data_IF_464396565792
#
_entry.id   IF_464396565792
#
_cell.length_a   1.000
_cell.length_b   1.000
_cell.length_c   1.000
_cell.angle_alpha   90.00
_cell.angle_beta   90.00
_cell.angle_gamma   90.00
#
_symmetry.space_group_name_H-M   'P 1'
#
loop_
_entity.id
_entity.type
_entity.pdbx_description
1 polymer ?
#
# COMPACT_ATOMS: atom_id res chain seq x y z
N UNK A 1 10.46 4.78 -7.56
CA UNK A 1 10.55 5.42 -9.22
C UNK A 1 9.32 5.49 -9.58
N UNK A 2 9.45 7.17 -10.12
CA UNK A 2 8.06 7.94 -11.10
C UNK A 2 8.42 7.44 -12.73
N UNK A 3 7.29 6.98 -13.23
CA UNK A 3 7.62 7.51 -14.49
C UNK A 3 6.65 8.57 -14.83
N UNK A 4 6.96 10.02 -15.42
CA UNK A 4 5.78 10.69 -16.14
C UNK A 4 5.24 10.23 -17.31
N UNK A 5 4.21 11.32 -17.61
CA UNK A 5 3.31 11.15 -18.56
C UNK A 5 3.76 12.85 -19.04
N UNK A 6 3.75 12.81 -20.23
CA UNK A 6 3.82 13.65 -21.06
C UNK A 6 2.30 14.06 -21.20
N UNK A 7 1.75 13.43 -21.18
CA UNK A 7 -0.16 13.39 -21.55
C UNK A 7 -0.85 13.70 -20.36
N UNK A 8 -0.17 13.48 -19.28
CA UNK A 8 -1.08 13.14 -17.73
C UNK A 8 -2.27 14.22 -18.09
N UNK A 9 -3.53 13.61 -17.60
CA UNK A 9 -4.79 14.16 -17.60
C UNK A 9 -4.98 15.49 -16.63
N UNK A 10 -4.34 15.39 -15.50
CA UNK A 10 -4.25 16.31 -14.34
C UNK A 10 -3.21 17.42 -14.59
N UNK A 11 -2.38 17.63 -15.88
CA UNK A 11 -1.39 18.52 -15.73
C UNK A 11 -1.47 19.89 -15.71
N UNK A 12 -2.48 20.45 -15.61
CA UNK A 12 -3.35 21.47 -15.26
C UNK A 12 -3.79 21.80 -14.02
N UNK A 13 -3.64 20.62 -13.11
CA UNK A 13 -3.90 21.34 -11.99
C UNK A 13 -3.38 21.09 -10.71
N UNK A 14 -1.97 21.07 -11.25
CA UNK A 14 -0.97 21.31 -10.19
C UNK A 14 -0.06 22.31 -11.05
N UNK A 15 1.11 23.05 -10.35
CA UNK A 15 2.20 23.66 -10.88
C UNK A 15 3.51 23.08 -10.68
N UNK A 16 3.63 22.19 -9.68
CA UNK A 16 5.09 21.16 -9.46
C UNK A 16 4.85 20.35 -9.53
N UNK A 17 5.60 18.94 -10.22
CA UNK A 17 5.75 17.53 -10.18
C UNK A 17 7.48 17.20 -10.05
N UNK A 18 8.28 17.09 -9.54
CA UNK A 18 9.16 16.75 -9.85
C UNK A 18 10.38 15.55 -8.38
N UNK A 19 11.12 16.06 -8.44
CA UNK A 19 11.91 14.86 -7.30
C UNK A 19 11.82 15.70 -5.92
N UNK A 20 11.33 16.87 -5.82
CA UNK A 20 10.80 17.67 -4.29
C UNK A 20 9.50 17.30 -4.00
N UNK A 21 8.72 16.46 -5.07
CA UNK A 21 7.33 16.52 -4.62
C UNK A 21 7.10 14.88 -3.95
N UNK A 22 8.07 14.29 -4.19
CA UNK A 22 8.06 13.04 -3.49
C UNK A 22 8.21 12.66 -2.02
N UNK A 23 7.09 12.19 -1.58
CA UNK A 23 6.74 11.50 -0.27
C UNK A 23 6.72 10.22 0.23
N UNK A 24 8.58 9.70 0.34
CA UNK A 24 8.39 8.11 0.90
C UNK A 24 7.82 7.90 2.67
N UNK A 25 7.50 6.96 2.91
CA UNK A 25 7.32 6.44 4.16
C UNK A 25 7.54 5.34 4.69
N UNK A 26 8.79 5.13 5.46
CA UNK A 26 8.82 3.95 5.42
C UNK A 26 9.23 3.22 7.84
N UNK A 27 8.85 2.11 7.67
CA UNK A 27 9.72 1.41 8.88
C UNK A 27 10.92 1.34 8.85
N UNK A 28 11.69 1.41 10.17
CA UNK A 28 12.91 1.69 9.91
C UNK A 28 13.14 0.86 11.62
N UNK A 29 14.02 -0.07 11.57
CA UNK A 29 14.52 -0.80 12.47
C UNK A 29 16.04 -1.19 12.69
N UNK A 30 16.38 -0.85 13.98
CA UNK A 30 17.45 -0.80 14.29
C UNK A 30 18.47 -2.36 14.47
N UNK A 31 17.83 -2.95 14.14
CA UNK A 31 18.18 -4.55 13.84
C UNK A 31 18.25 -4.62 12.83
N UNK A 32 18.89 -5.29 11.78
CA UNK A 32 19.11 -6.43 10.54
C UNK A 32 18.17 -7.15 10.63
N UNK A 33 17.31 -7.67 9.71
CA UNK A 33 16.76 -8.70 9.43
C UNK A 33 16.56 -9.90 10.01
N UNK A 34 17.85 -10.05 9.30
CA UNK A 34 18.44 -11.73 9.27
C UNK A 34 18.85 -11.76 11.28
N UNK A 35 18.58 -10.98 12.11
CA UNK A 35 19.48 -11.14 13.38
C UNK A 35 18.04 -11.13 13.85
N UNK A 36 16.56 -11.34 13.87
CA UNK A 36 15.64 -11.32 14.52
C UNK A 36 15.28 -12.99 14.51
N UNK A 37 15.27 -13.55 15.67
CA UNK A 37 14.63 -14.79 15.97
C UNK A 37 13.28 -15.44 15.26
N UNK A 38 12.29 -16.34 14.88
CA UNK A 38 11.36 -17.26 14.40
C UNK A 38 10.04 -16.51 15.52
N UNK A 39 10.49 -16.18 16.94
CA UNK A 39 9.84 -15.92 17.58
C UNK A 39 9.51 -14.69 17.89
N UNK A 40 10.28 -13.66 17.49
CA UNK A 40 9.92 -12.48 18.00
C UNK A 40 9.74 -11.43 16.57
N UNK A 41 9.08 -12.05 15.73
CA UNK A 41 8.65 -11.68 14.39
C UNK A 41 7.01 -11.66 14.18
N UNK A 42 6.59 -10.71 13.73
CA UNK A 42 7.04 -9.06 13.08
C UNK A 42 7.37 -8.53 14.22
N UNK A 43 8.87 -8.28 14.48
CA UNK A 43 9.48 -7.06 14.79
C UNK A 43 8.56 -5.61 15.34
N UNK A 44 8.30 -5.14 16.11
CA UNK A 44 7.94 -3.40 15.84
C UNK A 44 8.81 -2.69 15.27
N UNK A 45 8.92 -1.77 15.20
CA UNK A 45 9.63 -0.45 14.05
C UNK A 45 9.56 0.58 14.82
N UNK A 46 10.76 0.78 15.13
CA UNK A 46 11.64 2.14 16.10
C UNK A 46 11.41 3.54 15.63
N UNK A 47 10.94 3.30 14.32
CA UNK A 47 10.56 4.99 13.77
C UNK A 47 10.09 4.62 12.46
N UNK A 48 9.55 5.80 11.80
CA UNK A 48 8.51 6.00 10.81
C UNK A 48 9.64 7.06 9.86
N UNK A 49 10.48 6.83 9.18
CA UNK A 49 10.97 7.64 8.00
C UNK A 49 10.25 8.23 7.16
N UNK A 50 10.64 9.64 7.03
CA UNK A 50 9.72 10.23 5.83
C UNK A 50 10.29 10.74 4.95
N UNK A 51 10.69 10.45 3.85
CA UNK A 51 11.98 11.17 3.03
C UNK A 51 13.45 10.53 3.50
N UNK A 52 13.42 9.46 4.70
CA UNK A 52 14.69 8.93 4.77
C UNK A 52 15.24 9.39 6.44
N UNK A 53 14.16 10.32 6.51
CA UNK A 53 14.31 10.96 8.27
C UNK A 53 13.67 10.86 9.49
N UNK A 54 13.69 10.42 10.55
CA UNK A 54 12.56 10.55 11.45
C UNK A 54 13.44 10.20 13.07
N UNK A 55 12.59 10.86 13.55
CA UNK A 55 13.11 9.99 15.18
C UNK A 55 12.39 9.05 15.27
N UNK A 56 13.25 7.91 16.26
CA UNK A 56 12.83 7.36 17.07
C UNK A 56 11.89 6.88 18.25
N UNK A 57 11.47 6.05 18.89
CA UNK A 57 11.30 5.84 20.05
C UNK A 57 12.43 6.09 21.24
N UNK A 58 12.33 7.34 22.31
CA UNK A 58 13.20 7.00 23.27
C UNK A 58 13.68 8.52 23.45
N UNK A 59 14.44 9.10 24.20
CA UNK A 59 14.72 9.67 24.62
C UNK A 59 16.08 10.51 23.78
N UNK A 60 17.31 9.72 23.74
CA UNK A 60 18.26 9.81 22.43
C UNK A 60 18.08 10.05 21.13
N UNK A 61 16.64 10.20 20.51
CA UNK A 61 16.45 10.70 19.16
C UNK A 61 15.47 12.01 19.22
N UNK A 62 15.70 12.65 20.13
CA UNK A 62 14.40 13.81 20.47
C UNK A 62 15.13 15.35 19.06
N UNK A 63 16.48 14.87 19.28
CA UNK A 63 17.61 16.00 18.12
C UNK A 63 17.72 15.94 16.74
N UNK A 64 17.32 14.41 16.42
CA UNK A 64 17.34 13.90 14.71
C UNK A 64 17.09 14.89 13.99
N UNK A 65 17.16 15.68 12.86
CA UNK A 65 16.68 15.82 11.97
C UNK A 65 15.90 15.02 10.69
N UNK A 66 14.76 16.13 11.31
CA UNK A 66 12.91 15.86 9.88
C UNK A 66 13.34 16.82 8.84
N UNK A 67 12.70 15.85 8.56
CA UNK A 67 12.57 16.15 6.67
C UNK A 67 11.67 16.90 6.66
N UNK A 68 12.09 17.96 5.66
CA UNK A 68 11.55 19.61 5.72
C UNK A 68 11.55 19.49 3.48
N UNK A 69 10.07 19.34 3.56
CA UNK A 69 9.50 19.33 1.76
C UNK A 69 8.64 21.19 2.05
N UNK A 70 9.24 21.81 0.97
CA UNK A 70 9.61 23.12 0.98
C UNK A 70 8.54 23.12 -0.16
N UNK A 71 7.10 24.35 0.23
CA UNK A 71 6.49 24.57 -0.73
C UNK A 71 6.15 26.51 -1.07
N UNK A 72 6.17 26.88 -2.25
CA UNK A 72 5.51 28.27 -2.02
C UNK A 72 4.06 28.86 -1.91
N UNK A 73 3.74 29.49 -1.31
CA UNK A 73 2.16 29.63 -1.08
C UNK A 73 1.89 30.58 -2.37
N UNK A 74 0.28 29.97 -2.41
CA UNK A 74 -0.42 29.56 -3.36
C UNK A 74 0.05 29.04 -4.72
N UNK A 75 0.82 27.95 -4.87
CA UNK A 75 1.15 26.77 -5.42
C UNK A 75 0.55 25.87 -4.93
N UNK A 76 0.24 24.98 -6.33
CA UNK A 76 -0.37 23.32 -6.34
C UNK A 76 0.71 22.39 -6.49
N UNK A 77 0.80 21.75 -5.95
CA UNK A 77 1.97 20.52 -5.46
C UNK A 77 1.22 19.21 -6.16
N UNK A 78 1.89 18.23 -6.90
CA UNK A 78 1.53 16.90 -6.75
C UNK A 78 2.54 16.40 -6.19
N UNK A 79 2.21 16.12 -5.08
CA UNK A 79 2.62 14.72 -3.71
C UNK A 79 2.62 13.85 -4.39
N UNK A 80 3.30 12.94 -4.83
CA UNK A 80 3.60 11.33 -4.82
C UNK A 80 3.85 10.55 -3.10
N UNK A 81 3.14 10.28 -2.61
CA UNK A 81 3.20 9.54 -1.56
C UNK A 81 3.18 7.83 -1.86
N UNK A 82 4.38 7.47 -0.84
CA UNK A 82 4.43 6.17 -1.54
C UNK A 82 5.18 5.27 0.18
N UNK A 83 4.17 4.12 0.06
CA UNK A 83 4.58 3.29 1.18
C UNK A 83 5.23 2.53 0.73
N UNK A 84 7.13 2.25 1.68
CA UNK A 84 7.64 1.62 1.57
C UNK A 84 7.93 1.00 2.86
N UNK A 85 6.83 0.46 3.72
CA UNK A 85 6.58 -0.08 4.68
C UNK A 85 6.97 -1.59 4.38
N UNK A 86 7.96 -2.32 5.79
CA UNK A 86 8.14 -3.36 5.38
C UNK A 86 6.59 -4.42 6.06
N UNK A 87 6.11 -3.60 7.19
CA UNK A 87 5.36 -4.08 7.78
C UNK A 87 4.07 -2.93 8.17
N UNK A 88 3.85 -1.78 9.15
CA UNK A 88 3.35 -0.84 9.50
C UNK A 88 2.48 -0.40 8.05
N UNK A 89 1.14 0.14 8.61
CA UNK A 89 0.47 0.95 7.77
C UNK A 89 0.44 2.34 8.17
N UNK A 90 0.82 3.51 7.57
CA UNK A 90 0.63 4.50 7.85
C UNK A 90 -1.03 5.51 7.39
N UNK A 91 -1.10 6.32 8.17
CA UNK A 91 -1.78 7.30 8.46
C UNK A 91 -1.44 8.56 8.10
N UNK A 92 -1.39 9.21 7.12
CA UNK A 92 -0.69 10.40 6.38
C UNK A 92 -1.64 10.97 6.61
N UNK A 93 -1.21 12.36 7.08
CA UNK A 93 -1.86 13.70 6.55
C UNK A 93 -1.23 14.97 6.66
N UNK A 94 -1.51 16.58 6.62
CA UNK A 94 -0.57 17.53 6.21
C UNK A 94 -1.65 18.56 7.33
N UNK A 95 -1.28 18.59 8.49
CA UNK A 95 -1.46 20.07 9.25
C UNK A 95 -2.38 20.66 8.42
N UNK A 96 -3.51 21.30 8.56
CA UNK A 96 -4.38 22.27 8.04
C UNK A 96 -4.08 22.36 6.10
N UNK A 97 -4.16 21.50 5.47
CA UNK A 97 -4.37 21.08 4.44
C UNK A 97 -5.22 19.98 4.01
N UNK A 98 -5.67 19.99 2.63
CA UNK A 98 -6.41 18.93 2.31
C UNK A 98 -5.72 18.47 0.82
N UNK A 99 -6.03 17.29 0.80
CA UNK A 99 -5.27 16.20 -0.44
C UNK A 99 -6.11 16.03 -1.19
N UNK A 100 -6.53 16.46 -2.73
CA UNK A 100 -6.85 15.62 -3.50
C UNK A 100 -6.19 14.46 -4.20
N UNK A 101 -6.50 13.49 -3.83
CA UNK A 101 -5.78 12.10 -4.76
C UNK A 101 -6.47 12.12 -5.83
N UNK A 102 -5.46 11.71 -7.24
CA UNK A 102 -5.79 11.22 -8.67
C UNK A 102 -5.29 10.46 -9.00
N UNK A 103 -4.28 9.61 -8.27
CA UNK A 103 -3.63 8.60 -8.46
C UNK A 103 -3.90 7.30 -7.33
N UNK A 104 -3.95 6.35 -7.93
CA UNK A 104 -3.45 5.12 -6.21
C UNK A 104 -2.82 3.76 -7.54
N UNK A 105 -1.63 3.80 -7.01
CA UNK A 105 -0.65 2.65 -7.41
C UNK A 105 -0.25 2.85 -8.56
N UNK A 106 -0.23 4.36 -9.55
CA UNK A 106 0.07 4.05 -10.89
C UNK A 106 -0.98 4.52 -12.10
N UNK A 107 -2.40 3.72 -11.37
CA UNK A 107 -3.37 4.22 -12.25
C UNK A 107 -4.28 5.71 -11.61
N UNK A 108 -4.56 6.32 -12.73
CA UNK A 108 -5.35 7.41 -12.74
C UNK A 108 -6.54 7.26 -11.87
N UNK A 109 -7.35 8.35 -11.06
CA UNK A 109 -8.23 8.38 -10.50
C UNK A 109 -9.22 9.61 -10.25
N UNK A 110 -10.63 9.26 -11.22
CA UNK A 110 -11.50 10.50 -10.63
C UNK A 110 -10.93 10.78 -9.44
N UNK A 111 -11.17 12.61 -9.03
CA UNK A 111 -10.23 13.11 -8.54
C UNK A 111 -11.62 13.37 -7.04
N UNK A 112 -10.51 12.87 -5.67
CA UNK A 112 -11.21 12.58 -4.41
C UNK A 112 -10.56 13.52 -3.48
N UNK A 113 -11.37 14.44 -2.70
CA UNK A 113 -10.93 15.28 -1.97
C UNK A 113 -11.04 14.69 -0.31
N UNK A 114 -9.65 14.90 0.56
CA UNK A 114 -9.78 14.11 1.82
C UNK A 114 -8.70 14.95 2.99
N UNK A 115 -8.62 14.29 3.81
CA UNK A 115 -7.72 15.13 4.81
C UNK A 115 -6.91 14.38 5.78
N UNK A 116 -7.02 12.99 5.37
CA UNK A 116 -5.85 11.78 5.79
C UNK A 116 -6.70 10.24 4.74
N UNK A 117 -5.13 9.77 4.48
CA UNK A 117 -4.90 8.85 3.33
C UNK A 117 -4.24 7.74 4.58
N UNK A 118 -5.19 6.44 5.06
CA UNK A 118 -4.25 5.13 5.49
C UNK A 118 -3.64 4.48 3.98
N UNK A 119 -1.81 4.44 4.01
CA UNK A 119 -1.10 3.95 3.10
C UNK A 119 -0.51 2.77 3.23
N UNK A 120 -1.01 1.82 3.06
CA UNK A 120 -0.46 0.03 3.84
C UNK A 120 1.00 0.17 2.71
N UNK A 121 1.41 -0.93 3.38
CA UNK A 121 2.93 -1.53 2.62
C UNK A 121 2.56 -1.77 0.92
N UNK A 122 3.43 -1.30 0.28
CA UNK A 122 2.98 -1.78 -1.28
C UNK A 122 2.53 -0.74 -2.38
N UNK A 123 1.58 0.22 -1.61
CA UNK A 123 0.84 1.14 -1.94
C UNK A 123 1.43 2.79 -2.16
N UNK A 124 0.41 3.44 -3.29
CA UNK A 124 0.88 4.53 -3.67
C UNK A 124 -0.30 5.38 -3.79
N UNK A 125 -0.21 6.89 -3.52
CA UNK A 125 -0.94 8.19 -4.03
C UNK A 125 -0.20 8.86 -4.87
N UNK A 126 -0.91 9.64 -5.72
CA UNK A 126 -0.37 10.88 -6.24
C UNK A 126 -1.71 11.73 -5.45
N UNK A 127 -1.48 12.69 -4.91
CA UNK A 127 -2.31 13.87 -4.13
C UNK A 127 -1.99 15.36 -4.37
N UNK A 128 -2.48 16.31 -5.04
CA UNK A 128 -2.46 17.28 -5.02
C UNK A 128 -3.05 18.16 -4.11
N UNK A 129 -1.84 18.83 -3.35
CA UNK A 129 -1.76 20.03 -2.83
C UNK A 129 -1.61 21.90 -3.15
N UNK A 130 -3.00 22.56 -2.23
CA UNK A 130 -2.77 23.88 -2.63
C UNK A 130 -1.98 24.39 -1.55
N UNK A 131 -0.70 24.78 -1.72
CA UNK A 131 0.05 25.91 -0.55
C UNK A 131 -0.68 27.32 -0.15
N UNK A 132 -2.18 27.60 0.09
CA UNK A 132 -2.98 28.37 0.08
C UNK A 132 -3.14 28.65 1.87
N UNK A 133 -2.36 28.45 2.57
CA UNK A 133 -1.81 28.67 3.86
C UNK A 133 -1.19 29.93 4.24
N UNK A 134 -1.22 30.44 5.98
CA UNK A 134 -0.36 31.11 5.99
C UNK A 134 1.24 30.92 5.89
N UNK A 135 1.67 31.79 5.72
CA UNK A 135 3.55 31.08 5.94
C UNK A 135 3.74 30.99 7.20
N UNK A 136 3.81 29.90 7.15
CA UNK A 136 4.46 28.78 8.28
C UNK A 136 4.68 27.77 8.44
N UNK A 137 5.49 27.01 9.12
CA UNK A 137 5.88 25.48 9.35
C UNK A 137 4.29 24.89 9.66
N UNK A 138 4.37 23.77 8.91
CA UNK A 138 3.03 22.79 9.24
C UNK A 138 3.46 21.14 9.47
N UNK A 139 2.65 20.93 10.32
CA UNK A 139 3.68 19.11 10.43
C UNK A 139 2.74 18.19 9.03
N UNK A 140 3.73 17.80 8.69
CA UNK A 140 3.26 16.45 7.93
C UNK A 140 3.21 15.26 8.83
N UNK A 141 2.44 14.34 8.81
CA UNK A 141 2.34 13.30 10.08
C UNK A 141 1.91 11.92 8.93
N UNK A 142 2.23 10.89 9.67
CA UNK A 142 2.12 9.21 8.84
C UNK A 142 2.20 8.67 9.92
N UNK A 143 1.59 8.74 10.55
CA UNK A 143 0.90 7.91 12.12
C UNK A 143 0.76 6.15 11.77
N UNK A 144 2.02 5.69 12.28
CA UNK A 144 1.97 4.33 11.91
C UNK A 144 0.58 3.63 12.91
N UNK A 145 -0.10 2.00 12.05
CA UNK A 145 -0.63 1.71 13.36
C UNK A 145 0.39 0.83 14.36
N UNK A 146 -0.43 -0.21 15.12
CA UNK A 146 -0.04 -1.14 16.11
C UNK A 146 1.05 -1.75 15.79
N UNK A 147 1.23 -2.34 14.93
CA UNK A 147 2.44 -2.88 14.59
C UNK A 147 3.73 -2.04 14.55
N UNK A 148 3.60 -0.90 15.19
CA UNK A 148 5.31 0.14 15.46
C UNK A 148 4.72 1.09 16.53
N UNK A 149 5.41 2.49 17.22
CA UNK A 149 4.24 3.25 17.91
C UNK A 149 4.12 4.41 17.61
N UNK A 150 2.47 4.04 17.48
CA UNK A 150 1.89 5.15 17.33
C UNK A 150 2.14 6.85 17.89
N UNK A 151 1.49 7.79 17.53
CA UNK A 151 1.83 9.06 18.17
C UNK A 151 2.90 10.18 17.73
N UNK A 152 2.92 11.13 18.15
CA UNK A 152 3.39 12.04 17.46
C UNK A 152 4.39 12.46 18.47
N UNK A 153 4.97 12.18 19.69
CA UNK A 153 5.28 12.92 21.08
C UNK A 153 6.69 13.12 20.52
N UNK A 154 7.49 13.93 20.96
CA UNK A 154 9.20 14.34 20.78
C UNK A 154 9.42 14.74 19.10
N UNK A 155 8.13 14.62 18.42
CA UNK A 155 8.79 14.60 16.63
C UNK A 155 8.99 13.62 16.22
N UNK A 156 7.99 12.55 16.33
CA UNK A 156 8.16 11.29 16.00
C UNK A 156 7.03 11.23 15.10
N UNK A 157 7.13 10.44 13.82
CA UNK A 157 6.10 10.14 12.38
C UNK A 157 5.69 11.63 12.46
N UNK A 158 6.86 12.40 12.04
CA UNK A 158 6.47 13.57 11.68
C UNK A 158 7.58 14.07 10.50
N UNK A 159 7.12 15.49 9.88
CA UNK A 159 7.96 15.78 8.70
C UNK A 159 7.43 17.40 8.53
N UNK A 160 8.16 18.34 7.87
CA UNK A 160 7.83 19.67 8.19
C UNK A 160 7.49 20.29 6.72
N UNK A 161 6.32 20.72 6.46
CA UNK A 161 5.81 21.54 5.57
C UNK A 161 6.27 23.02 5.71
N UNK A 162 7.06 23.15 4.67
CA UNK A 162 7.70 24.66 5.59
C UNK A 162 7.49 25.59 3.91
N UNK A 163 6.57 26.52 4.08
CA UNK A 163 6.48 27.67 3.20
C UNK A 163 7.68 28.32 3.12
N UNK A 164 8.35 28.79 1.89
CA UNK A 164 8.91 29.75 1.46
C UNK A 164 8.46 31.07 2.21
N UNK A 165 10.36 31.62 2.83
CA UNK A 165 10.06 32.75 4.06
C UNK A 165 9.32 32.66 5.30
N UNK A 166 8.85 31.36 5.57
CA UNK A 166 8.76 31.03 7.02
C UNK A 166 10.00 30.46 8.08
N UNK A 167 10.25 31.25 9.16
CA UNK A 167 11.67 30.33 10.27
C UNK A 167 11.73 29.15 10.13
N UNK A 168 12.91 28.81 9.78
CA UNK A 168 13.89 27.32 10.19
C UNK A 168 13.56 27.04 11.26
N UNK A 169 11.97 26.62 11.92
CA UNK A 169 11.63 26.25 13.34
C UNK A 169 11.02 24.69 12.95
N UNK A 170 10.78 24.24 13.88
CA UNK A 170 9.18 23.30 14.08
C UNK A 170 8.11 24.07 13.95
N UNK A 171 7.39 23.01 13.24
CA UNK A 171 5.91 23.53 13.48
C UNK A 171 5.12 23.55 14.69
N UNK A 172 4.36 24.29 15.55
CA UNK A 172 3.60 24.31 16.68
C UNK A 172 1.80 23.83 15.62
N UNK A 173 1.74 23.55 15.01
CA UNK A 173 0.49 23.23 14.81
C UNK A 173 -0.31 22.00 15.22
N UNK A 174 -1.53 22.13 15.64
CA UNK A 174 -1.95 20.64 16.71
C UNK A 174 -2.41 20.10 15.66
N UNK A 175 -2.42 18.64 16.26
CA UNK A 175 -3.18 17.48 15.56
C UNK A 175 -4.44 18.37 15.36
N UNK A 176 -5.51 17.79 14.68
CA UNK A 176 -6.61 17.96 14.39
C UNK A 176 -7.28 16.27 13.80
N UNK A 177 -8.42 15.92 14.20
CA UNK A 177 -9.30 14.99 14.08
C UNK A 177 -9.80 15.03 12.89
N UNK A 178 -9.50 13.89 11.89
CA UNK A 178 -9.74 13.82 10.31
C UNK A 178 -11.05 14.29 10.08
N UNK A 179 -11.87 14.84 9.61
CA UNK A 179 -13.63 14.40 9.10
C UNK A 179 -13.52 14.00 7.57
N UNK A 180 -12.60 13.88 7.04
CA UNK A 180 -13.26 13.31 5.69
C UNK A 180 -11.71 12.49 5.11
N UNK A 181 -11.26 11.02 6.21
CA UNK A 181 -10.63 10.01 5.77
C UNK A 181 -10.97 9.27 4.57
N UNK A 182 -9.69 9.29 3.92
CA UNK A 182 -9.87 8.39 2.38
C UNK A 182 -10.58 7.32 3.34
N UNK A 183 -11.61 6.61 2.13
CA UNK A 183 -11.98 5.45 2.37
C UNK A 183 -11.92 4.69 0.66
N UNK A 184 -11.30 3.48 0.50
CA UNK A 184 -11.05 3.24 -0.74
C UNK A 184 -12.46 2.91 -1.78
N UNK A 185 -13.28 2.69 -1.02
CA UNK A 185 -15.11 2.53 -1.57
C UNK A 185 -15.28 3.67 -2.32
N UNK A 186 -14.53 4.68 -2.20
CA UNK A 186 -15.51 6.25 -2.77
C UNK A 186 -13.72 6.59 -4.18
N UNK A 187 -12.90 5.72 -3.94
CA UNK A 187 -12.10 5.65 -5.59
C UNK A 187 -12.72 5.51 -6.81
N UNK A 188 -12.35 6.19 -7.83
CA UNK A 188 -12.73 5.61 -8.76
C UNK A 188 -12.07 5.95 -10.03
N UNK A 189 -11.51 4.34 -10.92
CA UNK A 189 -11.06 4.32 -12.10
C UNK A 189 -11.17 5.67 -13.03
N UNK A 190 -10.12 6.69 -13.33
CA UNK A 190 -10.86 7.57 -14.88
C UNK A 190 -10.91 6.75 -15.76
N UNK A 191 -9.61 5.88 -16.13
CA UNK A 191 -9.16 5.30 -17.50
C UNK A 191 -9.64 3.57 -17.56
N UNK A 192 -10.79 3.47 -18.36
CA UNK A 192 -10.88 1.84 -18.49
C UNK A 192 -12.03 1.43 -16.66
N UNK A 193 -12.80 2.33 -16.59
CA UNK A 193 -13.51 2.14 -15.32
C UNK A 193 -14.36 1.18 -14.63
N UNK A 194 -14.92 0.02 -16.05
CA UNK A 194 -15.84 -0.98 -15.97
C UNK A 194 -14.95 -2.20 -15.87
N UNK A 195 -14.63 -2.91 -14.91
CA UNK A 195 -14.47 -4.32 -14.77
C UNK A 195 -13.92 -5.54 -15.85
N UNK A 196 -13.31 -6.44 -16.23
CA UNK A 196 -13.64 -7.03 -17.09
C UNK A 196 -15.04 -8.09 -16.58
N UNK A 197 -15.43 -8.95 -17.49
CA UNK A 197 -16.59 -9.89 -17.41
C UNK A 197 -17.86 -9.06 -17.22
N UNK A 198 -19.22 -10.59 -16.83
CA UNK A 198 -20.21 -10.10 -16.38
C UNK A 198 -20.17 -9.56 -14.87
N UNK A 199 -21.40 -8.31 -14.62
CA UNK A 199 -21.59 -7.97 -13.45
C UNK A 199 -22.03 -9.52 -12.51
N UNK A 200 -21.34 -9.40 -11.03
CA UNK A 200 -22.12 -9.88 -10.06
C UNK A 200 -21.13 -11.34 -9.61
N UNK A 201 -20.82 -11.37 -8.49
CA UNK A 201 -19.85 -12.20 -7.38
C UNK A 201 -20.04 -13.97 -8.08
N UNK A 202 -18.89 -14.31 -8.90
CA UNK A 202 -18.27 -15.39 -9.10
C UNK A 202 -18.58 -15.48 -11.34
N UNK A 203 -18.94 -14.13 -11.48
CA UNK A 203 -19.76 -14.13 -12.68
C UNK A 203 -18.23 -14.27 -13.72
N UNK A 204 -16.96 -14.42 -13.08
CA UNK A 204 -16.06 -14.71 -13.68
C UNK A 204 -15.45 -15.85 -14.56
N UNK A 205 -14.69 -15.94 -15.75
CA UNK A 205 -14.16 -16.99 -16.12
C UNK A 205 -13.59 -18.08 -15.08
N UNK A 206 -12.78 -17.62 -14.64
CA UNK A 206 -12.13 -18.35 -13.07
C UNK A 206 -12.43 -17.26 -12.02
N UNK A 207 -12.90 -18.66 -11.04
CA UNK A 207 -13.00 -17.76 -9.79
C UNK A 207 -12.40 -18.31 -9.00
N UNK A 208 -10.85 -17.63 -7.94
CA UNK A 208 -10.60 -18.23 -6.89
C UNK A 208 -10.55 -17.58 -5.65
N UNK A 209 -10.63 -18.66 -4.42
CA UNK A 209 -10.81 -18.08 -2.96
C UNK A 209 -9.27 -18.20 -2.53
N UNK A 210 -9.07 -16.99 -1.76
CA UNK A 210 -7.73 -17.47 -1.46
C UNK A 210 -7.65 -17.25 0.44
N UNK A 211 -7.82 -18.27 0.82
CA UNK A 211 -7.47 -18.24 2.35
C UNK A 211 -6.24 -18.57 2.86
N UNK A 212 -6.29 -17.57 3.59
CA UNK A 212 -4.51 -17.28 4.09
C UNK A 212 -4.90 -17.39 5.89
N UNK A 213 -4.08 -18.91 6.48
CA UNK A 213 -4.69 -19.33 7.98
C UNK A 213 -3.04 -19.13 8.22
N UNK A 214 -3.33 -18.32 9.79
CA UNK A 214 -2.03 -18.77 10.55
C UNK A 214 -2.23 -20.05 11.40
N UNK A 215 -1.16 -20.80 11.61
CA UNK A 215 -0.58 -21.94 12.33
C UNK A 215 0.00 -21.64 13.95
N UNK A 216 -0.25 -21.21 14.79
CA UNK A 216 -0.24 -20.95 16.11
C UNK A 216 0.80 -21.65 16.65
N UNK A 217 1.35 -23.64 16.06
CA UNK A 217 1.97 -24.16 16.25
C UNK A 217 3.44 -24.30 15.74
N UNK A 218 3.23 -23.41 14.31
CA UNK A 218 4.52 -23.98 13.45
C UNK A 218 5.07 -22.15 13.04
N UNK A 219 4.04 -21.54 13.48
CA UNK A 219 4.63 -19.72 13.17
C UNK A 219 4.54 -19.54 11.78
N UNK A 220 3.58 -20.06 11.17
CA UNK A 220 3.75 -19.96 9.33
C UNK A 220 2.36 -19.53 9.37
N UNK A 221 2.22 -18.97 8.15
CA UNK A 221 1.25 -19.71 7.28
C UNK A 221 0.85 -20.36 6.09
N UNK A 222 0.03 -20.71 5.94
CA UNK A 222 -0.57 -21.49 4.72
C UNK A 222 -1.79 -20.84 4.10
N UNK A 223 -1.70 -21.07 2.31
CA UNK A 223 -2.59 -20.24 1.69
C UNK A 223 -3.35 -21.35 1.33
N UNK A 224 -4.78 -21.39 1.45
CA UNK A 224 -5.25 -22.74 1.04
C UNK A 224 -4.61 -24.11 1.55
N UNK A 225 -4.10 -23.83 2.24
CA UNK A 225 -3.72 -25.56 3.20
C UNK A 225 -2.56 -25.75 3.00
N UNK A 226 -1.68 -24.97 1.82
CA UNK A 226 0.05 -25.21 1.27
C UNK A 226 0.51 -24.23 1.97
N UNK A 227 1.80 -24.26 2.64
CA UNK A 227 3.04 -23.36 2.85
C UNK A 227 3.69 -23.05 1.56
N UNK A 228 3.65 -21.42 1.82
CA UNK A 228 4.90 -21.38 0.61
C UNK A 228 6.33 -21.70 0.81
N UNK A 229 6.96 -22.31 0.77
CA UNK A 229 7.95 -22.62 0.37
C UNK A 229 9.14 -22.51 -1.10
N UNK A 230 10.13 -21.25 -0.77
CA UNK A 230 10.53 -20.70 -1.83
C UNK A 230 11.29 -21.85 -2.48
N UNK A 231 11.18 -22.44 -3.88
CA UNK A 231 11.59 -23.45 -4.43
C UNK A 231 13.19 -23.24 -5.07
N UNK A 232 13.89 -24.09 -4.53
CA UNK A 232 15.39 -23.94 -5.53
C UNK A 232 15.78 -23.56 -6.48
N UNK A 233 14.68 -23.98 -7.52
CA UNK A 233 14.71 -23.60 -8.87
C UNK A 233 13.75 -22.77 -9.01
N UNK A 234 13.87 -21.44 -9.59
CA UNK A 234 12.95 -20.22 -10.07
C UNK A 234 11.66 -21.39 -10.47
N UNK A 235 10.60 -20.37 -10.77
CA UNK A 235 9.37 -20.85 -11.18
C UNK A 235 9.13 -20.88 -12.70
N UNK A 236 9.94 -19.59 -12.78
CA UNK A 236 10.36 -19.38 -14.54
C UNK A 236 10.86 -20.52 -15.29
N UNK A 237 12.34 -21.21 -14.31
CA UNK A 237 13.25 -21.59 -14.44
C UNK A 237 12.34 -22.75 -15.18
N UNK A 238 11.99 -23.07 -14.49
CA UNK A 238 11.30 -24.49 -13.87
C UNK A 238 10.52 -24.73 -15.45
N UNK A 239 9.61 -23.51 -15.71
CA UNK A 239 8.84 -23.88 -16.90
C UNK A 239 9.55 -23.89 -18.32
N UNK A 240 10.56 -22.49 -17.99
CA UNK A 240 11.85 -22.86 -19.33
C UNK A 240 12.52 -24.03 -19.42
N UNK A 241 12.66 -24.66 -18.65
CA UNK A 241 13.42 -25.99 -18.85
C UNK A 241 12.45 -27.37 -18.84
N UNK A 242 11.31 -27.05 -19.01
CA UNK A 242 10.14 -28.11 -19.98
C UNK A 242 9.05 -28.39 -19.02
N UNK A 243 8.57 -27.52 -17.60
CA UNK A 243 7.83 -27.78 -16.71
C UNK A 243 6.56 -27.21 -17.41
N UNK A 244 5.02 -27.83 -17.85
CA UNK A 244 4.28 -27.79 -18.23
C UNK A 244 2.53 -27.16 -17.55
N UNK A 245 2.91 -28.21 -16.78
CA UNK A 245 1.37 -28.86 -15.79
C UNK A 245 1.83 -27.52 -13.93
N UNK A 246 0.57 -27.11 -13.29
CA UNK A 246 1.43 -26.99 -12.41
C UNK A 246 1.29 -28.09 -11.01
N UNK A 247 1.17 -29.40 -11.23
CA UNK A 247 1.41 -30.69 -10.76
C UNK A 247 3.04 -31.05 -10.69
N UNK A 248 3.69 -30.24 -11.95
CA UNK A 248 4.85 -30.31 -12.20
C UNK A 248 5.80 -29.47 -11.94
N UNK A 249 5.43 -28.01 -11.48
CA UNK A 249 5.98 -27.04 -11.20
C UNK A 249 6.19 -27.27 -9.18
N UNK A 250 7.25 -26.51 -8.69
CA UNK A 250 7.04 -26.20 -7.24
C UNK A 250 7.25 -24.82 -6.77
N UNK A 251 6.50 -24.60 -5.41
CA UNK A 251 6.48 -25.51 -4.67
C UNK A 251 4.85 -25.94 -4.96
N UNK A 252 4.41 -27.45 -4.58
CA UNK A 252 3.42 -28.11 -4.44
C UNK A 252 2.51 -27.10 -3.84
N UNK A 253 1.26 -27.13 -4.11
CA UNK A 253 0.20 -26.61 -3.77
C UNK A 253 -0.38 -25.47 -3.90
N UNK A 254 1.11 -24.74 -4.12
CA UNK A 254 1.36 -23.44 -4.26
C UNK A 254 1.59 -22.20 -5.58
N UNK A 255 0.88 -23.25 -6.36
CA UNK A 255 1.21 -22.81 -8.32
C UNK A 255 0.10 -23.03 -8.75
N UNK A 256 -0.74 -21.86 -9.32
CA UNK A 256 -2.40 -21.75 -9.43
C UNK A 256 -2.58 -21.66 -11.17
N UNK A 257 -2.40 -22.84 -12.29
CA UNK A 257 -2.23 -22.18 -13.76
C UNK A 257 -3.53 -21.68 -13.87
N UNK A 258 -3.14 -20.47 -14.84
CA UNK A 258 -4.44 -19.43 -15.34
C UNK A 258 -4.47 -19.90 -16.89
N UNK A 259 -5.42 -19.82 -17.19
CA UNK A 259 -5.91 -20.20 -18.47
C UNK A 259 -5.65 -18.42 -19.25
N UNK A 260 -5.02 -18.04 -20.71
CA UNK A 260 -4.79 -17.12 -21.40
C UNK A 260 -5.88 -16.33 -21.60
N UNK A 261 -6.26 -15.19 -22.03
CA UNK A 261 -7.27 -14.33 -21.88
C UNK A 261 -8.34 -14.36 -21.30
N UNK A 262 -8.09 -14.79 -20.11
CA UNK A 262 -9.63 -14.93 -19.13
C UNK A 262 -10.01 -14.22 -18.48
N UNK A 263 -11.58 -13.56 -18.04
CA UNK A 263 -11.52 -12.39 -16.57
C UNK A 263 -11.30 -13.90 -15.43
N UNK A 264 -10.29 -13.09 -14.10
CA UNK A 264 -9.84 -14.22 -13.12
C UNK A 264 -10.95 -13.27 -11.91
N UNK A 265 -11.71 -13.79 -11.29
CA UNK A 265 -11.84 -13.11 -9.86
C UNK A 265 -11.46 -14.12 -8.75
N UNK A 266 -10.39 -13.45 -7.67
CA UNK A 266 -9.63 -13.47 -6.56
C UNK A 266 -10.47 -12.79 -5.70
N UNK A 267 -11.07 -13.76 -4.56
CA UNK A 267 -11.12 -13.26 -2.93
C UNK A 267 -10.63 -13.82 -1.97
N UNK A 268 -10.43 -12.76 -1.83
CA UNK A 268 -9.57 -12.65 0.17
C UNK A 268 -9.95 -12.25 1.13
N UNK A 269 -10.81 -13.44 1.94
CA UNK A 269 -10.56 -12.93 3.32
C UNK A 269 -10.03 -12.16 4.11
N UNK A 270 -10.54 -11.50 4.82
CA UNK A 270 -9.78 -10.83 5.97
C UNK A 270 -9.44 -11.25 7.15
N UNK A 271 -8.44 -11.05 7.75
CA UNK A 271 -7.98 -11.50 9.19
C UNK A 271 -8.62 -10.95 10.37
N UNK A 272 -8.09 -11.37 11.48
CA UNK A 272 -7.77 -9.99 12.60
C UNK A 272 -6.48 -9.88 13.03
N UNK A 273 -6.22 -9.19 13.67
CA UNK A 273 -4.84 -8.29 13.94
C UNK A 273 -4.22 -9.14 15.07
N UNK A 274 -4.92 -10.62 15.52
CA UNK A 274 -4.26 -11.30 16.39
C UNK A 274 -3.54 -12.84 15.67
N UNK A 275 -3.57 -12.43 13.78
CA UNK A 275 -2.45 -12.77 13.14
C UNK A 275 -1.87 -12.20 11.86
N UNK A 276 -2.15 -11.13 12.71
CA UNK A 276 -0.97 -10.29 11.63
C UNK A 276 -1.62 -9.45 10.81
N UNK A 277 -3.12 -9.20 10.28
CA UNK A 277 -4.07 -8.30 10.28
C UNK A 277 -4.31 -7.00 10.12
N UNK A 278 -4.85 -5.66 9.46
CA UNK A 278 -4.76 -6.62 7.95
C UNK A 278 -3.81 -6.60 6.94
N UNK A 279 -3.95 -7.26 6.05
CA UNK A 279 -2.93 -8.11 5.19
C UNK A 279 -3.33 -7.10 3.59
N UNK A 280 -1.73 -6.23 3.09
CA UNK A 280 -2.27 -5.41 2.02
C UNK A 280 -1.40 -6.81 1.27
N UNK A 281 -2.55 -7.45 0.15
CA UNK A 281 -1.85 -8.17 -0.92
C UNK A 281 -1.21 -7.38 -1.98
N UNK A 282 -0.25 -8.23 -2.87
CA UNK A 282 -0.05 -7.43 -4.01
C UNK A 282 -0.12 -8.39 -4.88
N UNK A 283 -0.16 -8.06 -6.51
CA UNK A 283 0.03 -9.17 -7.68
C UNK A 283 0.40 -8.45 -8.49
N UNK A 284 1.97 -9.44 -9.06
CA UNK A 284 3.20 -9.08 -9.68
C UNK A 284 2.24 -9.44 -11.37
N UNK A 285 2.78 -8.21 -12.32
CA UNK A 285 2.84 -8.05 -13.85
C UNK A 285 1.40 -7.81 -14.29
N UNK A 286 0.17 -7.67 -13.01
CA UNK A 286 -1.06 -6.70 -13.81
C UNK A 286 -1.25 -5.71 -12.83
N UNK A 287 -1.83 -4.49 -13.05
CA UNK A 287 -3.20 -3.60 -12.23
C UNK A 287 -4.63 -4.75 -12.14
N UNK A 288 -5.23 -4.52 -10.98
CA UNK A 288 -6.47 -5.32 -10.67
C UNK A 288 -7.47 -4.31 -10.36
N UNK A 289 -8.98 -3.98 -10.76
CA UNK A 289 -10.30 -3.72 -10.03
C UNK A 289 -10.22 -3.93 -8.72
N UNK A 290 -10.24 -3.47 -7.72
CA UNK A 290 -11.13 -3.86 -6.24
C UNK A 290 -12.68 -3.32 -6.61
N UNK A 291 -13.38 -4.65 -6.89
CA UNK A 291 -15.01 -4.83 -7.45
C UNK A 291 -15.46 -5.40 -5.78
N UNK A 292 -14.92 -5.50 -5.03
CA UNK A 292 -14.99 -5.09 -3.48
C UNK A 292 -13.87 -4.56 -2.38
N UNK A 293 -13.99 -3.43 -2.07
CA UNK A 293 -12.89 -3.42 -0.99
C UNK A 293 -13.44 -3.92 0.33
N UNK A 294 -11.78 -3.90 1.56
CA UNK A 294 -11.94 -4.82 2.51
C UNK A 294 -13.53 -3.79 3.52
N UNK A 295 -13.32 -2.64 3.87
CA UNK A 295 -14.32 -1.80 4.48
C UNK A 295 -15.52 -1.70 3.90
N UNK A 296 -16.46 -2.85 2.70
CA UNK A 296 -17.19 -2.97 2.17
C UNK A 296 -18.08 -4.05 2.18
N UNK A 297 -19.07 -4.13 2.35
CA UNK A 297 -19.89 -5.60 1.76
C UNK A 297 -20.43 -5.37 0.26
N UNK A 298 -20.55 -3.74 -0.16
CA UNK A 298 -21.13 -4.01 -1.72
C UNK A 298 -19.98 -3.89 -2.80
N UNK A 299 -20.78 -4.75 -3.54
CA UNK A 299 -19.91 -5.17 -4.64
C UNK A 299 -19.95 -3.55 -5.80
N UNK A 300 -18.84 -3.14 -6.69
CA UNK A 300 -18.80 -2.16 -7.74
C UNK A 300 -18.47 -2.98 -8.74
N UNK A 301 -19.15 -2.93 -9.69
CA UNK A 301 -18.78 -3.60 -11.21
C UNK A 301 -19.02 -2.16 -11.89
N UNK A 302 -19.05 -1.16 -11.55
CA UNK A 302 -18.82 0.43 -13.14
C UNK A 302 -18.41 0.97 -12.73
N UNK A 303 -17.51 0.94 -11.45
CA UNK A 303 -16.28 2.24 -11.77
C UNK A 303 -15.54 2.01 -10.50
N UNK A 304 -14.87 0.75 -10.28
CA UNK A 304 -14.21 0.54 -8.53
C UNK A 304 -12.99 1.01 -9.20
N UNK A 305 -12.02 1.27 -8.22
CA UNK A 305 -10.62 1.90 -8.06
C UNK A 305 -9.82 0.38 -8.94
N UNK A 306 -8.80 0.84 -10.18
CA UNK A 306 -7.67 -0.22 -10.50
C UNK A 306 -6.83 0.34 -9.65
N UNK A 307 -5.59 -0.67 -9.15
CA UNK A 307 -4.70 -0.53 -8.57
C UNK A 307 -3.50 -2.41 -8.64
N UNK A 308 -2.56 -2.26 -7.85
CA UNK A 308 -1.82 -3.21 -7.91
C UNK A 308 -1.58 -4.08 -6.53
N UNK A 309 -2.01 -3.35 -5.09
CA UNK A 309 -2.17 -3.58 -3.70
C UNK A 309 -3.34 -3.33 -3.08
N UNK A 310 -3.87 -3.87 -2.65
CA UNK A 310 -4.86 -4.20 -1.74
C UNK A 310 -5.30 -4.93 -0.80
N UNK A 311 -5.92 -3.84 0.68
CA UNK A 311 -5.82 -4.06 1.74
C UNK A 311 -7.03 -5.40 1.73
N UNK A 312 -6.63 -6.25 2.66
CA UNK A 312 -7.68 -7.35 2.64
C UNK A 312 -8.94 -7.43 4.26
N UNK A 313 -8.33 -6.46 4.87
CA UNK A 313 -9.57 -5.72 5.84
C UNK A 313 -9.44 -6.96 6.90
N UNK A 314 -10.27 -6.76 8.05
CA UNK A 314 -10.63 -7.55 9.18
C UNK A 314 -11.44 -8.80 9.22
N UNK A 315 -11.70 -9.36 9.85
CA UNK A 315 -12.40 -11.31 9.63
C UNK A 315 -13.75 -10.97 9.22
N UNK A 316 -14.23 -9.80 8.92
CA UNK A 316 -15.66 -9.66 8.13
C UNK A 316 -15.32 -9.56 6.79
N UNK A 317 -14.13 -9.24 6.85
CA UNK A 317 -13.64 -8.61 5.41
C UNK A 317 -13.95 -9.68 4.04
N UNK A 318 -13.80 -9.08 2.96
CA UNK A 318 -13.69 -9.74 1.86
C UNK A 318 -13.39 -9.49 0.51
N UNK A 319 -12.03 -8.85 0.92
CA UNK A 319 -11.74 -7.86 -0.27
C UNK A 319 -11.37 -9.05 -1.62
N UNK A 320 -12.32 -8.22 -3.07
CA UNK A 320 -12.12 -9.18 -3.97
C UNK A 320 -12.08 -8.37 -5.49
N UNK A 321 -10.84 -9.14 -6.03
CA UNK A 321 -10.26 -8.10 -7.19
C UNK A 321 -10.83 -9.19 -8.26
N UNK A 322 -10.63 -8.12 -9.58
CA UNK A 322 -10.85 -8.89 -11.14
C UNK A 322 -9.49 -8.35 -12.26
N UNK A 323 -9.14 -9.23 -12.81
CA UNK A 323 -8.09 -8.71 -14.02
C UNK A 323 -7.99 -9.86 -14.98
N UNK A 324 -8.04 -9.29 -16.25
CA UNK A 324 -7.59 -9.79 -17.03
C UNK A 324 -5.87 -10.99 -17.41
N UNK A 325 -6.00 -12.19 -17.53
CA UNK A 325 -4.77 -13.18 -17.74
C UNK A 325 -4.26 -12.86 -19.37
N UNK A 326 -3.84 -11.77 -19.64
CA UNK A 326 -3.04 -11.05 -20.73
C UNK A 326 -1.65 -10.73 -20.49
N UNK A 327 -1.16 -11.19 -19.90
CA UNK A 327 0.31 -10.92 -19.68
C UNK A 327 1.33 -12.82 -19.12
N UNK A 328 1.47 -13.36 -19.71
CA UNK A 328 2.01 -15.11 -19.68
C UNK A 328 3.49 -15.04 -18.96
N UNK A 329 3.62 -15.61 -17.95
CA UNK A 329 4.27 -15.58 -16.92
C UNK A 329 4.16 -16.23 -15.51
N UNK A 330 4.85 -16.73 -14.61
CA UNK A 330 4.97 -16.75 -13.35
C UNK A 330 5.28 -15.72 -12.19
N UNK A 331 3.89 -15.61 -11.96
CA UNK A 331 3.38 -14.03 -11.29
C UNK A 331 2.99 -14.11 -9.96
N UNK A 332 3.81 -13.62 -8.90
CA UNK A 332 3.68 -14.24 -7.55
C UNK A 332 2.07 -13.06 -7.02
N UNK A 333 1.55 -13.72 -6.01
CA UNK A 333 0.70 -13.14 -5.30
C UNK A 333 0.59 -12.97 -3.85
N UNK A 334 0.99 -12.43 -3.13
CA UNK A 334 1.34 -12.43 -1.51
C UNK A 334 1.37 -10.96 -0.71
N UNK A 335 1.16 -11.05 0.33
CA UNK A 335 1.03 -10.28 1.24
C UNK A 335 2.20 -9.28 1.27
N UNK A 336 2.19 -8.37 1.39
CA UNK A 336 3.37 -7.26 0.89
C UNK A 336 3.94 -6.63 2.48
N UNK A 337 3.31 -7.63 3.36
CA UNK A 337 4.28 -7.71 4.77
C UNK A 337 5.44 -8.20 4.32
N UNK A 338 6.41 -7.64 4.71
CA UNK A 338 7.82 -8.14 4.05
C UNK A 338 7.90 -9.83 4.82
N UNK A 339 7.86 -9.58 6.25
CA UNK A 339 8.03 -10.78 7.67
C UNK A 339 6.79 -11.38 7.06
N UNK A 340 5.85 -11.16 6.65
CA UNK A 340 4.56 -12.47 6.54
C UNK A 340 4.57 -12.99 5.48
N UNK A 341 5.29 -12.72 4.44
CA UNK A 341 5.91 -13.16 3.11
C UNK A 341 7.00 -14.53 3.55
N UNK A 342 8.26 -14.02 4.34
CA UNK A 342 9.10 -14.82 4.80
C UNK A 342 8.09 -15.59 5.45
N UNK A 343 7.18 -15.48 6.35
CA UNK A 343 6.04 -16.56 7.05
C UNK A 343 5.11 -17.42 5.90
N UNK A 344 5.30 -17.21 4.70
CA UNK A 344 4.70 -17.80 4.13
C UNK A 344 3.73 -17.66 3.70
N UNK A 345 3.04 -16.34 3.38
CA UNK A 345 1.68 -15.51 3.01
C UNK A 345 1.86 -15.52 1.56
N UNK A 346 2.32 -16.16 0.59
CA UNK A 346 2.69 -16.15 -0.96
C UNK A 346 2.15 -17.42 -1.79
N UNK A 347 1.68 -16.94 -3.37
CA UNK A 347 1.90 -17.94 -4.26
C UNK A 347 1.81 -17.62 -5.42
N UNK A 348 2.86 -18.36 -6.58
CA UNK A 348 2.53 -18.49 -8.15
C UNK A 348 1.58 -18.63 -9.21
#
# INVERSE_FOLDING_TARGET
MIIYDPQDPYINLYDIDDETTIITLADWYHRPALEWDTVSIPPRSEATLINGQGRCIGLGCRTIPLSIINVVKNKRYRFRVIGLSCDPSFNFSIDKHTMTIIEADGEYTAPLVVDSIVIHAGQRYSVIVTANQPISNYWIRANPDERAFPGFDNGRNMAILRYSGAAAVEPTTALVASTRPMNEVNLRALIQPTPPGVPGVGNADVNINIAHIFNFTTFRYDVNGFPFEHPKIPVLLQILSGARTAQELLPKGSVYPLPPNKVIEISIPGTGPAVGGPHPFHLHGHTFYVVRSADSTNYNYVNPVRRDTVNTGAEDSNATIRFVTDNAGPWFLHCHIDWHLEMYVSLT
#
